data_IF_158122160504
#
_entry.id   IF_158122160504
#
_cell.length_a   1.000
_cell.length_b   1.000
_cell.length_c   1.000
_cell.angle_alpha   90.00
_cell.angle_beta   90.00
_cell.angle_gamma   90.00
#
_symmetry.space_group_name_H-M   'P 1'
#
loop_
_entity.id
_entity.type
_entity.pdbx_description
1 polymer ?
#
# COMPACT_ATOMS: atom_id res chain seq x y z
N UNK A 1 -7.93 23.53 -10.33
CA UNK A 1 -7.55 23.80 -8.95
C UNK A 1 -5.61 24.33 -8.52
N UNK A 2 -4.64 23.51 -9.00
CA UNK A 2 -3.31 24.31 -8.85
C UNK A 2 -3.29 25.16 -9.68
N UNK A 3 -3.75 25.89 -10.63
CA UNK A 3 -4.08 27.12 -11.47
C UNK A 3 -4.95 28.35 -10.78
N UNK A 4 -4.89 28.00 -9.87
CA UNK A 4 -6.30 29.03 -9.31
C UNK A 4 -7.85 28.89 -9.25
N UNK A 5 -8.25 28.35 -10.03
CA UNK A 5 -9.58 28.12 -10.29
C UNK A 5 -10.16 27.54 -9.25
N UNK A 6 -11.40 28.07 -8.45
CA UNK A 6 -11.70 27.88 -7.22
C UNK A 6 -12.68 25.90 -7.98
N UNK A 7 -12.96 25.54 -6.56
CA UNK A 7 -13.47 24.06 -6.83
C UNK A 7 -15.31 24.26 -7.05
N UNK A 8 -15.65 25.65 -6.78
CA UNK A 8 -16.81 25.77 -7.12
C UNK A 8 -16.95 26.19 -8.81
N UNK A 9 -16.24 27.12 -9.27
CA UNK A 9 -16.34 26.85 -10.78
C UNK A 9 -16.15 25.54 -11.47
N UNK A 10 -14.70 24.84 -10.87
CA UNK A 10 -14.67 23.18 -11.36
C UNK A 10 -15.98 22.39 -11.80
N UNK A 11 -16.61 22.33 -10.57
CA UNK A 11 -17.79 21.61 -10.07
C UNK A 11 -18.83 22.33 -10.95
N UNK A 12 -18.74 23.27 -11.17
CA UNK A 12 -20.24 24.05 -12.41
C UNK A 12 -19.93 23.90 -13.82
N UNK A 13 -18.50 23.66 -13.98
CA UNK A 13 -18.06 23.88 -15.24
C UNK A 13 -18.17 22.26 -15.90
N UNK A 14 -17.91 21.02 -14.70
CA UNK A 14 -18.12 19.72 -15.02
C UNK A 14 -18.79 19.41 -14.89
N UNK A 15 -19.49 19.23 -14.42
CA UNK A 15 -20.90 18.94 -13.78
C UNK A 15 -20.36 17.55 -12.38
N UNK A 16 -19.30 17.66 -12.15
CA UNK A 16 -18.59 17.12 -10.98
C UNK A 16 -19.12 17.36 -9.35
N UNK A 17 -19.32 16.88 -8.44
CA UNK A 17 -20.34 17.14 -7.21
C UNK A 17 -18.82 17.75 -6.35
N UNK A 18 -20.11 19.26 -5.74
CA UNK A 18 -18.63 19.12 -5.35
C UNK A 18 -17.57 18.99 -3.87
N UNK A 19 -18.38 18.01 -3.26
CA UNK A 19 -17.16 16.91 -2.37
C UNK A 19 -16.09 16.36 -2.76
N UNK A 20 -15.81 16.53 -4.15
CA UNK A 20 -15.13 15.47 -4.88
C UNK A 20 -14.05 16.73 -5.04
N UNK A 21 -14.58 17.92 -5.53
CA UNK A 21 -13.58 19.31 -5.85
C UNK A 21 -12.92 19.48 -4.83
N UNK A 22 -13.59 19.60 -3.63
CA UNK A 22 -13.11 19.94 -2.40
C UNK A 22 -12.00 19.36 -1.99
N UNK A 23 -12.05 17.79 -1.67
CA UNK A 23 -11.73 16.86 -1.55
C UNK A 23 -10.08 16.90 -2.18
N UNK A 24 -10.40 17.26 -3.49
CA UNK A 24 -9.05 17.72 -4.49
C UNK A 24 -8.19 18.96 -4.42
N UNK A 25 -9.05 19.81 -3.85
CA UNK A 25 -8.31 21.29 -3.62
C UNK A 25 -7.87 20.83 -2.05
N UNK A 26 -8.14 20.06 -0.84
CA UNK A 26 -7.50 19.80 0.06
C UNK A 26 -6.18 18.88 -0.39
N UNK A 27 -5.77 18.33 -1.52
CA UNK A 27 -4.53 17.75 -1.78
C UNK A 27 -3.58 18.94 -2.68
N UNK A 28 -4.26 20.29 -3.08
CA UNK A 28 -3.28 20.76 -3.94
C UNK A 28 -2.96 21.75 -2.40
N UNK A 29 -3.83 21.88 -1.41
CA UNK A 29 -3.66 22.95 -0.32
C UNK A 29 -2.36 22.28 0.40
N UNK A 30 -2.12 21.18 0.23
CA UNK A 30 -1.33 20.32 1.26
C UNK A 30 -0.14 20.05 0.26
N UNK A 31 -0.40 20.20 -0.95
CA UNK A 31 1.30 20.80 -1.87
C UNK A 31 1.51 21.43 -1.34
N UNK A 32 0.59 23.08 -1.44
CA UNK A 32 1.31 24.37 -1.34
C UNK A 32 2.46 24.43 0.33
N UNK A 33 1.27 23.98 0.94
CA UNK A 33 2.14 23.50 2.44
C UNK A 33 3.52 23.06 2.59
N UNK A 34 3.57 21.67 1.62
CA UNK A 34 5.06 21.03 1.58
C UNK A 34 6.11 21.84 0.60
N UNK A 35 5.70 22.56 0.14
CA UNK A 35 6.10 23.17 -0.67
C UNK A 35 6.91 24.28 -0.38
N UNK A 36 6.44 25.47 1.42
CA UNK A 36 6.30 26.55 1.46
C UNK A 36 7.01 25.94 3.20
N UNK A 37 6.88 25.04 3.69
CA UNK A 37 7.01 25.01 5.09
C UNK A 37 7.86 23.56 5.54
N UNK A 38 9.02 23.72 6.07
CA UNK A 38 9.57 22.65 7.06
C UNK A 38 9.22 21.34 7.22
N UNK A 39 9.54 19.96 6.81
CA UNK A 39 8.86 19.10 7.48
C UNK A 39 8.72 18.72 8.64
N UNK A 40 8.06 18.64 9.48
CA UNK A 40 7.98 18.09 11.20
C UNK A 40 7.21 17.11 11.11
N UNK A 41 7.00 16.24 12.40
CA UNK A 41 6.14 15.18 12.21
C UNK A 41 4.63 15.03 11.73
N UNK A 42 4.43 16.59 12.89
CA UNK A 42 2.79 16.72 12.69
C UNK A 42 2.41 17.02 10.88
N UNK A 43 3.26 17.97 10.46
CA UNK A 43 2.86 17.60 8.66
C UNK A 43 3.09 16.46 8.00
N UNK A 44 4.43 15.56 8.22
CA UNK A 44 4.64 14.57 7.91
C UNK A 44 3.37 13.65 8.25
N UNK A 45 2.68 13.51 9.29
CA UNK A 45 1.48 12.36 9.25
C UNK A 45 0.08 13.38 8.95
N UNK A 46 -0.21 14.18 8.59
CA UNK A 46 -1.41 14.61 7.84
C UNK A 46 -1.21 14.79 6.36
N UNK A 47 0.38 14.95 5.71
CA UNK A 47 0.41 14.30 4.55
C UNK A 47 0.35 12.84 4.18
N UNK A 48 0.94 12.49 5.34
CA UNK A 48 0.40 10.92 4.80
C UNK A 48 -0.82 10.28 5.04
N UNK A 49 -1.55 10.84 5.84
CA UNK A 49 -3.21 10.99 5.75
C UNK A 49 -3.89 11.17 4.63
N UNK A 50 -3.16 12.01 3.96
CA UNK A 50 -4.04 12.55 2.70
C UNK A 50 -3.67 11.71 1.65
N UNK A 51 -2.52 10.78 1.99
CA UNK A 51 -2.28 9.75 0.76
C UNK A 51 -0.68 10.39 -0.07
N UNK A 52 -0.38 10.88 0.60
CA UNK A 52 1.11 11.46 -0.29
C UNK A 52 2.21 10.52 -0.11
N UNK A 53 2.80 9.38 -1.14
CA UNK A 53 4.30 8.93 -1.29
C UNK A 53 5.27 9.69 -0.70
N UNK A 54 6.02 8.76 0.16
CA UNK A 54 7.18 9.58 0.24
C UNK A 54 7.84 10.08 -1.14
N UNK A 55 7.59 9.86 -2.26
CA UNK A 55 8.67 10.25 -3.37
C UNK A 55 7.79 12.04 -3.54
N UNK A 56 6.49 11.55 -3.16
CA UNK A 56 5.46 13.18 -3.75
C UNK A 56 5.90 13.98 -2.73
N UNK A 57 6.04 13.66 -0.99
CA UNK A 57 6.59 14.51 -0.19
C UNK A 57 7.91 15.17 -0.38
N UNK A 58 9.08 13.97 -1.15
CA UNK A 58 10.44 14.25 -1.14
C UNK A 58 10.47 15.11 -2.20
N UNK A 59 9.85 15.02 -3.07
CA UNK A 59 9.67 16.76 -4.56
C UNK A 59 9.24 17.20 -3.74
N UNK A 60 8.12 17.06 -3.47
CA UNK A 60 7.60 18.98 -2.36
C UNK A 60 8.20 19.83 -1.12
N UNK A 61 8.95 18.70 -1.19
CA UNK A 61 9.90 19.14 0.12
C UNK A 61 11.47 19.32 -0.24
N UNK A 62 11.89 18.88 -1.61
CA UNK A 62 13.51 18.98 -2.04
C UNK A 62 13.80 18.69 -1.05
N UNK A 63 13.58 17.00 -1.29
CA UNK A 63 14.46 16.00 -0.67
C UNK A 63 13.97 14.78 -1.52
N UNK A 64 15.28 14.05 -0.90
CA UNK A 64 15.32 12.37 -1.00
C UNK A 64 14.48 11.94 -0.71
N UNK A 65 13.46 11.02 -1.85
CA UNK A 65 12.56 9.66 -0.96
C UNK A 65 13.10 8.99 0.20
N UNK A 66 14.29 8.47 -0.02
CA UNK A 66 14.88 7.39 1.26
C UNK A 66 15.29 8.92 2.71
N UNK A 67 15.27 10.09 2.68
CA UNK A 67 15.36 11.03 3.67
C UNK A 67 14.07 11.09 4.01
N UNK A 68 12.99 11.21 3.61
CA UNK A 68 11.32 10.70 3.62
C UNK A 68 11.22 9.66 5.05
N UNK A 69 11.47 8.35 4.24
CA UNK A 69 11.52 7.25 4.61
C UNK A 69 11.98 7.53 5.95
N UNK A 70 13.10 7.77 5.94
CA UNK A 70 14.36 7.41 7.07
C UNK A 70 13.47 8.55 8.33
N UNK A 71 13.05 10.01 8.17
CA UNK A 71 12.46 10.73 9.10
C UNK A 71 11.04 10.35 9.79
N UNK A 72 10.07 9.84 8.99
CA UNK A 72 9.11 9.18 9.02
C UNK A 72 9.14 7.98 9.87
N UNK A 73 10.25 6.94 10.23
CA UNK A 73 10.97 5.82 10.81
C UNK A 73 11.61 6.20 12.18
N UNK A 74 12.13 7.86 12.04
CA UNK A 74 12.65 8.48 13.36
C UNK A 74 11.58 8.74 14.23
N UNK A 75 10.65 9.20 13.85
CA UNK A 75 9.62 9.99 14.39
C UNK A 75 8.18 8.84 14.81
N UNK A 76 8.29 7.75 14.37
CA UNK A 76 7.41 6.65 14.52
C UNK A 76 6.39 6.96 13.57
N UNK A 77 6.48 7.22 12.70
CA UNK A 77 5.28 7.32 11.86
C UNK A 77 5.30 6.45 10.58
N UNK A 78 4.38 4.94 11.05
CA UNK A 78 4.21 4.07 10.25
C UNK A 78 2.76 3.61 9.66
N UNK A 79 2.64 3.30 8.51
CA UNK A 79 1.14 3.00 8.19
C UNK A 79 0.61 1.82 9.60
N UNK A 80 -0.32 1.67 9.71
CA UNK A 80 -1.16 0.80 10.27
C UNK A 80 -2.11 0.07 9.43
N UNK A 81 -2.50 -1.20 9.21
CA UNK A 81 -3.45 -2.07 8.68
C UNK A 81 -4.29 -2.73 9.27
N UNK A 82 -5.48 -2.01 8.39
CA UNK A 82 -7.18 -2.32 9.10
C UNK A 82 -7.68 -3.48 8.50
N UNK A 83 -8.51 -4.38 8.63
CA UNK A 83 -9.63 -5.50 8.23
C UNK A 83 -10.52 -4.77 7.80
N UNK A 84 -10.74 -5.30 6.32
CA UNK A 84 -11.92 -4.58 5.86
C UNK A 84 -12.85 -5.59 6.03
N UNK A 85 -13.88 -4.62 6.79
CA UNK A 85 -15.79 -5.18 7.34
C UNK A 85 -16.09 -5.50 5.73
N UNK A 86 -16.22 -6.59 5.90
CA UNK A 86 -16.98 -7.13 5.01
C UNK A 86 -18.35 -7.51 4.93
N UNK A 87 -19.15 -7.16 6.70
CA UNK A 87 -20.30 -7.54 7.47
C UNK A 87 -20.82 -6.35 7.76
N UNK A 88 -20.99 -5.74 7.00
CA UNK A 88 -21.33 -3.79 7.19
C UNK A 88 -21.36 -3.36 9.19
N UNK A 89 -20.28 -3.82 9.75
CA UNK A 89 -20.53 -3.93 11.39
C UNK A 89 -21.97 -4.45 11.95
N UNK A 90 -22.37 -5.54 11.25
CA UNK A 90 -23.25 -6.42 11.77
C UNK A 90 -23.00 -8.09 12.35
N UNK A 91 -21.61 -8.23 11.90
CA UNK A 91 -21.13 -9.33 12.85
C UNK A 91 -19.52 -8.95 12.51
N UNK A 92 -19.16 -9.51 13.44
CA UNK A 92 -17.34 -9.25 13.29
C UNK A 92 -16.80 -9.90 11.97
N UNK A 93 -16.02 -9.07 11.06
CA UNK A 93 -15.46 -10.01 9.85
C UNK A 93 -14.08 -10.33 10.09
N UNK A 94 -13.98 -11.58 9.16
CA UNK A 94 -13.01 -12.88 10.06
C UNK A 94 -12.40 -12.82 8.45
N UNK A 95 -12.11 -11.95 7.43
CA UNK A 95 -11.79 -12.09 6.32
C UNK A 95 -10.30 -11.72 6.64
N UNK A 96 -9.22 -12.35 5.84
CA UNK A 96 -7.77 -11.58 5.54
C UNK A 96 -7.53 -10.96 5.11
N UNK A 97 -8.67 -9.41 4.52
CA UNK A 97 -8.34 -8.70 3.74
C UNK A 97 -8.03 -7.48 4.68
N UNK A 98 -6.94 -6.58 4.15
CA UNK A 98 -6.09 -5.40 5.00
C UNK A 98 -5.85 -4.52 4.17
N UNK A 99 -6.01 -3.25 4.60
CA UNK A 99 -5.48 -2.10 4.15
C UNK A 99 -4.81 -0.65 4.94
N UNK A 100 -3.85 -0.27 4.32
CA UNK A 100 -2.93 0.47 4.71
C UNK A 100 -3.83 1.68 5.32
N UNK A 101 -3.63 2.34 6.46
CA UNK A 101 -3.81 3.71 6.98
C UNK A 101 -2.84 4.28 8.34
N UNK A 102 -2.77 5.64 8.29
CA UNK A 102 -2.10 6.65 9.48
C UNK A 102 -3.22 6.75 10.52
N UNK A 103 -3.44 5.57 11.11
CA UNK A 103 -4.53 5.52 12.19
C UNK A 103 -3.62 5.22 13.73
N UNK A 104 -4.06 4.62 14.47
CA UNK A 104 -3.25 4.51 15.67
C UNK A 104 -3.51 2.96 16.12
N UNK A 105 -3.89 2.04 15.81
CA UNK A 105 -4.23 0.61 15.68
C UNK A 105 -3.92 -0.53 14.74
N UNK A 106 -2.92 -1.04 14.50
CA UNK A 106 -2.80 -2.26 13.79
C UNK A 106 -3.51 -3.18 13.59
N UNK A 107 -4.17 -4.00 13.34
CA UNK A 107 -4.94 -5.11 12.99
C UNK A 107 -4.75 -5.99 12.21
N UNK A 108 -3.35 -5.91 11.94
CA UNK A 108 -3.07 -7.28 11.08
C UNK A 108 -1.30 -7.41 11.71
N UNK A 109 -1.70 -8.40 13.09
CA UNK A 109 -0.39 -8.86 13.35
C UNK A 109 0.62 -9.50 12.59
N UNK A 110 1.66 -9.62 12.41
CA UNK A 110 2.66 -10.46 11.74
C UNK A 110 2.18 -11.78 11.57
N UNK A 111 1.97 -12.34 10.22
CA UNK A 111 1.94 -14.19 10.61
C UNK A 111 2.93 -15.10 10.92
N UNK A 112 2.31 -15.61 11.76
CA UNK A 112 3.57 -16.99 12.64
C UNK A 112 4.10 -17.81 11.54
N UNK A 113 5.17 -18.44 11.69
CA UNK A 113 5.97 -19.31 10.57
C UNK A 113 6.43 -18.83 9.55
N UNK A 114 6.81 -19.74 8.51
CA UNK A 114 7.23 -19.63 7.42
C UNK A 114 6.37 -18.65 6.50
N UNK A 115 6.68 -17.65 5.85
CA UNK A 115 5.95 -16.68 5.31
C UNK A 115 6.66 -16.18 3.83
N UNK A 116 5.55 -16.03 2.85
CA UNK A 116 6.26 -15.28 1.48
C UNK A 116 5.25 -14.10 1.33
N UNK A 117 5.81 -13.08 0.34
CA UNK A 117 4.33 -12.67 0.04
C UNK A 117 4.58 -12.94 -1.83
N UNK A 118 3.78 -12.53 -1.93
CA UNK A 118 3.34 -12.98 -3.68
C UNK A 118 2.64 -11.49 -3.95
N UNK A 119 3.15 -10.88 -4.61
CA UNK A 119 2.89 -9.57 -5.64
C UNK A 119 2.34 -10.04 -6.79
N UNK A 120 1.04 -9.23 -6.74
CA UNK A 120 -0.48 -9.61 -7.74
C UNK A 120 0.38 -8.82 -9.16
N UNK A 121 -0.62 -8.91 -9.86
CA UNK A 121 -0.46 -7.80 -11.18
C UNK A 121 -1.16 -6.64 -11.42
N UNK A 122 -1.92 -6.23 -10.29
CA UNK A 122 -2.53 -4.89 -10.13
C UNK A 122 -3.97 -5.12 -11.30
N UNK A 123 -4.08 -4.00 -11.68
CA UNK A 123 -5.40 -3.66 -12.65
C UNK A 123 -4.81 -4.15 -13.85
N UNK A 124 -5.69 -4.96 -14.53
CA UNK A 124 -5.55 -5.56 -15.54
C UNK A 124 -5.83 -4.68 -17.04
N UNK A 125 -4.61 -4.37 -18.07
CA UNK A 125 -4.42 -3.37 -18.92
C UNK A 125 -4.58 -4.36 -19.84
N UNK A 126 -5.16 -3.30 -21.20
CA UNK A 126 -5.21 -3.63 -22.38
C UNK A 126 -3.71 -4.45 -23.16
N UNK A 127 -4.27 -5.59 -23.36
CA UNK A 127 -2.79 -6.38 -24.22
C UNK A 127 -2.58 -7.57 -22.89
N UNK A 128 -2.72 -7.42 -21.93
CA UNK A 128 -2.61 -8.12 -20.92
C UNK A 128 -3.64 -8.79 -20.43
N UNK A 129 -3.46 -10.30 -20.61
CA UNK A 129 -4.86 -11.72 -20.11
C UNK A 129 -4.60 -12.05 -18.41
N UNK A 130 -5.49 -12.51 -18.04
CA UNK A 130 -5.84 -13.00 -16.69
C UNK A 130 -4.53 -13.99 -16.10
N UNK A 131 -3.83 -14.42 -17.08
CA UNK A 131 -2.70 -15.35 -16.81
C UNK A 131 -1.73 -15.18 -15.50
N UNK A 132 -1.34 -13.94 -15.38
CA UNK A 132 -1.07 -13.15 -14.04
C UNK A 132 -1.32 -13.39 -13.48
N UNK A 133 -2.87 -13.46 -13.03
CA UNK A 133 -3.76 -13.48 -11.61
C UNK A 133 -3.74 -15.12 -11.45
N UNK A 134 -4.38 -15.84 -12.66
CA UNK A 134 -3.75 -17.02 -12.17
C UNK A 134 -2.73 -17.44 -12.03
N UNK A 135 -1.11 -17.28 -12.33
CA UNK A 135 -0.33 -18.01 -11.84
C UNK A 135 0.35 -17.15 -10.21
N UNK A 136 -0.21 -16.19 -9.65
CA UNK A 136 -0.52 -15.74 -8.66
C UNK A 136 -1.09 -16.18 -7.60
N UNK A 137 -2.36 -16.58 -8.17
CA UNK A 137 -3.24 -17.97 -7.25
C UNK A 137 -2.38 -19.34 -7.20
N UNK A 138 -1.48 -20.05 -8.03
CA UNK A 138 -1.28 -20.58 -8.07
C UNK A 138 0.53 -20.84 -7.04
N UNK A 139 0.98 -19.59 -7.64
CA UNK A 139 1.91 -19.11 -6.46
C UNK A 139 1.75 -19.57 -5.13
N UNK A 140 0.12 -18.87 -4.34
CA UNK A 140 0.09 -18.86 -3.11
C UNK A 140 -0.03 -20.27 -2.58
N UNK A 141 -0.78 -21.07 -3.53
CA UNK A 141 -1.34 -22.63 -2.87
C UNK A 141 -0.50 -23.74 -3.09
N UNK A 142 0.72 -23.40 -4.35
CA UNK A 142 2.57 -23.63 -4.11
C UNK A 142 2.80 -23.84 -2.77
N UNK A 143 3.11 -22.18 -2.49
CA UNK A 143 3.84 -22.02 -0.91
C UNK A 143 2.96 -22.61 0.04
N UNK A 144 1.56 -22.77 0.19
CA UNK A 144 0.41 -23.01 1.03
C UNK A 144 0.88 -24.94 1.38
N UNK A 145 0.99 -25.19 0.57
CA UNK A 145 1.32 -27.13 -0.11
C UNK A 145 2.67 -27.39 0.59
N UNK A 146 3.30 -26.24 0.67
CA UNK A 146 4.70 -26.66 1.22
C UNK A 146 4.64 -26.17 2.87
N UNK A 147 3.60 -25.60 3.47
CA UNK A 147 3.88 -25.29 4.73
C UNK A 147 4.34 -23.94 4.78
N UNK A 148 4.60 -22.53 3.84
CA UNK A 148 5.06 -21.50 4.02
C UNK A 148 3.48 -20.50 3.69
N UNK A 149 3.49 -20.00 4.93
CA UNK A 149 1.95 -19.32 4.84
C UNK A 149 2.22 -18.04 3.56
N UNK A 150 0.93 -17.74 2.68
CA UNK A 150 1.17 -16.79 1.38
C UNK A 150 0.21 -15.61 1.78
N UNK A 151 1.22 -14.99 1.64
CA UNK A 151 0.81 -12.88 1.77
C UNK A 151 0.76 -12.64 0.57
N UNK A 152 -0.46 -12.51 0.09
CA UNK A 152 -1.22 -11.88 -1.11
C UNK A 152 -0.56 -9.92 -1.12
N UNK A 153 -0.34 -9.28 -1.91
CA UNK A 153 -0.05 -7.95 -2.03
C UNK A 153 -0.83 -7.76 -3.53
N UNK A 154 -1.98 -7.07 -3.50
CA UNK A 154 -2.89 -6.91 -4.97
C UNK A 154 -3.30 -5.49 -4.87
N UNK A 155 -3.88 -4.29 -6.15
CA UNK A 155 -4.77 -3.56 -6.06
C UNK A 155 -5.58 -3.42 -6.58
N UNK A 156 -6.41 -4.50 -7.48
CA UNK A 156 -7.05 -4.67 -7.90
C UNK A 156 -8.27 -5.88 -7.48
N UNK A 157 -9.02 -5.33 -6.42
CA UNK A 157 -10.55 -6.03 -6.04
C UNK A 157 -11.49 -7.03 -6.52
N UNK A 158 -11.19 -7.35 -8.11
CA UNK A 158 -12.36 -8.15 -8.84
C UNK A 158 -11.13 -8.78 -9.55
N UNK A 159 -10.44 -9.82 -8.86
CA UNK A 159 -10.03 -10.79 -9.46
C UNK A 159 -9.57 -11.91 -8.32
N UNK A 160 -9.31 -13.20 -8.66
CA UNK A 160 -9.31 -14.80 -7.90
C UNK A 160 -8.48 -14.42 -7.28
N UNK A 161 -6.79 -13.84 -7.64
CA UNK A 161 -5.93 -13.81 -6.28
C UNK A 161 -6.39 -13.06 -5.36
N UNK A 162 -7.02 -12.20 -5.54
CA UNK A 162 -7.79 -11.54 -4.18
C UNK A 162 -9.33 -11.77 -3.48
N UNK A 163 -9.84 -13.23 -4.01
CA UNK A 163 -10.94 -14.06 -2.96
C UNK A 163 -10.22 -14.36 -1.79
N UNK A 164 -11.18 -14.36 -0.76
CA UNK A 164 -10.84 -14.82 0.89
C UNK A 164 -10.21 -16.30 1.09
N UNK A 165 -10.16 -16.91 0.24
CA UNK A 165 -10.44 -18.60 0.31
C UNK A 165 -8.36 -18.74 -0.63
N UNK A 166 -7.92 -17.87 -1.24
CA UNK A 166 -6.56 -17.58 -2.13
C UNK A 166 -5.38 -18.23 -1.48
N UNK A 167 -5.16 -17.08 -0.42
CA UNK A 167 -4.48 -16.72 0.10
C UNK A 167 -4.77 -16.73 1.86
N UNK A 168 -3.66 -16.85 3.11
CA UNK A 168 -3.51 -16.33 4.33
C UNK A 168 -3.68 -15.04 4.45
N UNK A 169 -3.28 -14.44 3.83
CA UNK A 169 -3.81 -13.20 4.14
C UNK A 169 -3.60 -12.17 2.77
N UNK A 170 -4.43 -10.76 2.77
CA UNK A 170 -4.48 -9.93 1.68
C UNK A 170 -4.35 -8.73 2.05
N UNK A 171 -3.28 -7.92 1.51
CA UNK A 171 -3.31 -6.68 1.58
C UNK A 171 -3.88 -5.80 0.03
N UNK A 172 -4.67 -5.18 0.43
CA UNK A 172 -4.92 -4.01 -0.89
C UNK A 172 -4.33 -3.12 -0.87
N UNK A 173 -3.14 -3.02 -1.41
CA UNK A 173 -1.99 -1.92 -1.65
C UNK A 173 -1.99 -1.49 -2.72
N UNK A 174 -1.50 -0.13 -3.31
CA UNK A 174 -0.57 0.12 -4.46
C UNK A 174 0.72 -0.55 -4.79
N UNK A 175 0.93 -1.29 -5.70
CA UNK A 175 2.22 -1.64 -6.10
C UNK A 175 3.29 -1.08 -6.21
N UNK A 176 3.52 -0.25 -5.43
CA UNK A 176 4.81 0.42 -5.08
C UNK A 176 5.93 0.08 -4.25
N UNK A 177 6.86 1.21 -4.23
CA UNK A 177 8.24 0.29 -2.72
C UNK A 177 7.59 0.46 -1.98
N UNK A 178 7.25 1.34 -1.57
CA UNK A 178 6.61 2.54 0.07
C UNK A 178 5.59 1.32 0.59
N UNK A 179 4.52 0.40 -0.35
CA UNK A 179 3.57 0.01 0.29
C UNK A 179 4.54 -1.17 0.45
N UNK A 180 4.86 -2.19 -0.42
CA UNK A 180 5.74 -3.05 0.14
C UNK A 180 6.94 -3.33 0.97
N UNK A 181 7.45 -2.40 0.82
CA UNK A 181 8.40 -2.32 2.39
C UNK A 181 7.89 -2.00 3.34
N UNK A 182 6.45 -1.07 3.55
CA UNK A 182 5.67 -1.42 4.62
C UNK A 182 4.74 -2.68 5.02
N UNK A 183 4.48 -3.21 4.16
CA UNK A 183 4.30 -4.81 4.20
C UNK A 183 5.17 -5.54 5.24
N UNK A 184 6.56 -5.43 4.37
CA UNK A 184 7.47 -6.49 4.63
C UNK A 184 7.88 -6.04 6.13
N UNK A 185 8.10 -4.48 6.09
CA UNK A 185 8.66 -4.22 7.99
C UNK A 185 7.01 -4.60 8.67
N UNK A 186 6.36 -4.78 8.74
CA UNK A 186 4.29 -4.88 9.52
C UNK A 186 4.67 -6.30 9.40
N UNK A 187 5.23 -7.31 8.59
CA UNK A 187 5.18 -8.71 8.74
C UNK A 187 6.66 -9.09 9.42
N UNK A 188 7.72 -8.15 9.35
CA UNK A 188 8.81 -8.93 10.20
C UNK A 188 8.34 -8.80 11.60
N UNK A 189 7.27 -7.87 11.95
CA UNK A 189 7.40 -7.68 13.49
C UNK A 189 8.28 -6.84 14.21
N UNK A 190 8.35 -7.09 15.56
CA UNK A 190 9.23 -7.05 16.52
C UNK A 190 10.60 -7.71 16.85
N UNK A 191 10.46 -9.09 16.50
CA UNK A 191 11.61 -9.92 16.55
C UNK A 191 12.65 -9.53 16.52
N UNK A 192 13.68 -9.28 17.19
CA UNK A 192 14.99 -9.10 16.59
C UNK A 192 15.77 -10.37 17.18
N UNK A 193 16.53 -11.57 16.04
CA UNK A 193 16.67 -12.52 16.16
C UNK A 193 16.93 -13.87 15.70
N UNK A 194 16.00 -14.27 15.06
CA UNK A 194 15.32 -14.97 14.26
C UNK A 194 15.82 -15.71 12.77
N UNK A 195 16.29 -16.96 12.24
CA UNK A 195 16.06 -16.68 10.40
C UNK A 195 14.61 -16.84 10.40
N UNK A 196 13.58 -16.94 10.61
CA UNK A 196 12.55 -16.69 11.01
C UNK A 196 11.90 -15.17 10.36
N UNK A 197 12.62 -14.31 10.30
CA UNK A 197 12.24 -12.93 10.49
C UNK A 197 12.21 -12.94 8.78
N UNK A 198 13.15 -13.44 7.97
CA UNK A 198 13.12 -12.93 6.48
C UNK A 198 12.06 -13.70 5.75
N UNK A 199 11.76 -12.37 4.97
CA UNK A 199 10.13 -12.62 4.15
C UNK A 199 10.82 -12.49 2.44
N UNK A 200 10.21 -13.89 2.22
CA UNK A 200 10.53 -14.20 0.81
C UNK A 200 9.78 -13.44 -0.17
N UNK A 201 10.23 -12.75 -1.21
CA UNK A 201 8.92 -11.92 -2.01
C UNK A 201 8.93 -12.69 -3.69
N UNK A 202 7.98 -13.41 -4.01
CA UNK A 202 7.44 -13.90 -5.56
C UNK A 202 7.07 -12.35 -6.00
N UNK A 203 8.04 -12.18 -7.04
CA UNK A 203 7.76 -11.03 -8.24
C UNK A 203 7.51 -11.67 -9.00
N UNK A 204 7.84 -12.45 -9.83
CA UNK A 204 7.54 -12.81 -11.73
C UNK A 204 6.34 -12.93 -12.07
N UNK A 205 5.04 -12.91 -10.96
CA UNK A 205 3.96 -13.89 -11.69
C UNK A 205 2.95 -12.79 -11.75
N UNK A 206 3.19 -11.33 -10.98
CA UNK A 206 2.55 -10.22 -11.33
C UNK A 206 2.86 -9.69 -12.68
N UNK A 207 3.13 -10.36 -13.83
CA UNK A 207 3.58 -9.46 -15.22
C UNK A 207 4.70 -8.14 -14.79
N UNK A 208 4.46 -7.10 -15.48
CA UNK A 208 5.21 -5.83 -15.58
C UNK A 208 5.50 -5.27 -14.25
N UNK A 209 3.98 -5.21 -13.53
CA UNK A 209 4.05 -4.32 -12.54
C UNK A 209 4.66 -4.72 -11.78
N UNK A 210 4.45 -6.13 -11.41
CA UNK A 210 5.20 -6.76 -10.00
C UNK A 210 7.25 -6.72 -10.18
N UNK A 211 7.57 -7.28 -11.94
CA UNK A 211 8.45 -7.25 -12.30
C UNK A 211 9.56 -5.80 -12.24
N UNK A 212 8.71 -4.48 -11.87
CA UNK A 212 9.40 -3.21 -12.20
C UNK A 212 9.98 -3.06 -11.15
N UNK A 213 8.79 -3.90 -9.56
CA UNK A 213 9.67 -3.43 -8.06
C UNK A 213 10.99 -3.81 -8.00
N UNK A 214 11.29 -4.98 -9.06
CA UNK A 214 12.86 -5.99 -8.11
C UNK A 214 14.16 -5.01 -8.05
N UNK A 215 14.07 -3.96 -9.03
CA UNK A 215 15.23 -3.30 -9.19
C UNK A 215 15.16 -2.24 -7.59
N UNK A 216 14.08 -1.65 -7.92
CA UNK A 216 14.01 -0.73 -6.37
C UNK A 216 14.17 -1.43 -5.22
N UNK A 217 13.02 -2.74 -4.71
CA UNK A 217 13.36 -3.25 -3.84
C UNK A 217 13.99 -3.51 -3.44
N UNK A 218 15.18 -4.36 -4.55
CA UNK A 218 16.83 -5.06 -4.32
C UNK A 218 17.56 -3.57 -3.73
N UNK A 219 17.89 -2.81 -4.02
CA UNK A 219 18.51 -1.02 -3.34
C UNK A 219 17.66 -0.89 -2.23
N UNK A 220 16.86 -1.58 -1.88
CA UNK A 220 16.62 -0.85 -0.35
C UNK A 220 16.88 -2.14 0.22
N UNK A 221 17.12 -3.03 0.24
CA UNK A 221 17.77 -3.63 1.35
C UNK A 221 19.26 -3.66 2.18
#
# INVERSE_FOLDING_TARGET
LRRGVSPEDVSRTTGIDPWFTNKLNNLVNMEKVLLGESLTPSLMRRAKRLGFSDEDIATLADRLPEQVRNLRQEWNIKPVYKMVDTCAAEFAAQTPYFYSTYEQENEAEPIPGKRALVIGSGPIRIGQGIEFDYCSVHAAWALDSEGVNSIMVNSNPETVSTDFDTSNRLYFEPLDEESIRDIIDNEKGSSVGDDETSISTVLQFGGQTAINLAGPLHRSQ
#
